data_IF_406075048011
#
_entry.id   IF_406075048011
#
_cell.length_a   1.000
_cell.length_b   1.000
_cell.length_c   1.000
_cell.angle_alpha   90.00
_cell.angle_beta   90.00
_cell.angle_gamma   90.00
#
_symmetry.space_group_name_H-M   'P 1'
#
loop_
_entity.id
_entity.type
_entity.pdbx_description
1 polymer ?
#
# COMPACT_ATOMS: atom_id res chain seq x y z
N UNK A 1 16.72 -2.35 2.41
CA UNK A 1 17.65 -0.94 3.08
C UNK A 1 16.74 -0.53 4.41
N UNK A 2 17.03 0.60 4.45
CA UNK A 2 16.30 1.77 5.72
C UNK A 2 15.54 2.25 4.24
N UNK A 3 13.91 2.17 5.29
CA UNK A 3 12.82 2.89 4.91
C UNK A 3 12.76 4.21 4.44
N UNK A 4 14.02 4.65 5.55
CA UNK A 4 13.82 5.95 6.21
C UNK A 4 13.76 7.13 4.33
N UNK A 5 13.34 8.18 4.15
CA UNK A 5 13.63 9.04 2.97
C UNK A 5 12.88 8.04 1.64
N UNK A 6 12.80 7.22 1.64
CA UNK A 6 12.18 6.36 0.91
C UNK A 6 10.46 6.96 0.09
N UNK A 7 10.28 6.69 -1.20
CA UNK A 7 8.96 7.20 -1.52
C UNK A 7 7.65 6.12 -1.67
N UNK A 8 6.61 5.40 -0.93
CA UNK A 8 5.71 4.41 -0.80
C UNK A 8 4.66 4.89 -2.03
N UNK A 9 4.44 4.71 -3.21
CA UNK A 9 3.07 4.26 -3.48
C UNK A 9 1.83 3.38 -3.47
N UNK A 10 1.46 4.40 -2.93
CA UNK A 10 -0.32 3.42 -2.47
C UNK A 10 -1.31 3.64 -3.52
N UNK A 11 -1.54 3.14 -4.45
CA UNK A 11 -2.52 2.93 -5.20
C UNK A 11 -4.19 2.18 -5.07
N UNK A 12 -5.30 2.45 -4.66
CA UNK A 12 -6.81 1.90 -4.60
C UNK A 12 -7.38 2.16 -3.83
N UNK A 13 -7.58 1.90 -2.89
CA UNK A 13 -9.00 2.46 -2.12
C UNK A 13 -8.21 2.93 -0.51
N UNK A 14 -9.36 4.29 -0.06
CA UNK A 14 -9.00 5.19 0.90
C UNK A 14 -9.22 3.69 1.89
N UNK A 15 -8.52 2.96 2.22
CA UNK A 15 -9.17 1.79 3.28
C UNK A 15 -8.23 1.76 4.39
N UNK A 16 -8.25 0.95 5.71
CA UNK A 16 -7.50 0.47 6.75
C UNK A 16 -6.12 0.20 6.23
N UNK A 17 -5.68 0.01 5.14
CA UNK A 17 -4.53 -0.39 4.49
C UNK A 17 -3.77 1.25 4.44
N UNK A 18 -4.65 1.91 3.60
CA UNK A 18 -4.12 3.01 3.37
C UNK A 18 -4.03 3.87 4.51
N UNK A 19 -4.51 3.93 5.57
CA UNK A 19 -4.78 4.73 6.23
C UNK A 19 -3.05 4.20 7.43
N UNK A 20 -3.00 2.54 7.13
CA UNK A 20 -1.92 2.41 8.09
C UNK A 20 -0.33 2.61 7.33
N UNK A 21 -0.29 3.15 6.17
CA UNK A 21 0.40 3.17 5.80
C UNK A 21 0.44 4.36 5.42
N UNK A 22 -0.19 5.48 6.09
CA UNK A 22 -0.03 7.07 6.27
C UNK A 22 0.88 7.25 7.91
N UNK A 23 0.13 6.43 8.62
CA UNK A 23 0.89 6.14 10.08
C UNK A 23 2.01 6.06 9.95
N UNK A 24 2.33 4.76 9.40
CA UNK A 24 3.88 4.29 9.48
C UNK A 24 4.41 5.19 8.16
N UNK A 25 4.06 6.42 8.03
CA UNK A 25 4.96 7.32 7.33
C UNK A 25 5.40 8.73 8.36
N UNK A 26 4.23 9.21 9.31
CA UNK A 26 4.64 10.25 10.07
C UNK A 26 5.75 9.17 10.90
N UNK A 27 5.73 7.87 11.43
CA UNK A 27 6.30 7.13 12.58
C UNK A 27 7.60 7.04 11.87
N UNK A 28 8.27 6.30 10.72
CA UNK A 28 9.33 5.82 10.13
C UNK A 28 10.29 6.69 9.12
N UNK A 29 9.23 7.58 8.69
CA UNK A 29 10.16 9.25 7.94
C UNK A 29 10.66 8.53 6.79
N UNK A 30 9.39 8.00 6.14
CA UNK A 30 9.30 7.82 4.68
C UNK A 30 7.68 8.79 4.07
N UNK A 31 7.76 9.20 2.85
CA UNK A 31 6.75 9.56 2.53
C UNK A 31 5.72 8.71 1.49
N UNK A 32 4.10 8.86 1.68
CA UNK A 32 3.41 8.01 0.79
C UNK A 32 3.21 8.87 -0.37
N UNK A 33 2.86 8.77 -1.63
CA UNK A 33 2.15 9.02 -2.65
C UNK A 33 0.90 8.08 -2.69
N UNK A 34 -0.22 8.83 -2.25
CA UNK A 34 -1.66 8.15 -2.41
C UNK A 34 -1.91 8.67 -3.39
N UNK A 35 -2.99 7.65 -4.62
CA UNK A 35 -3.37 7.88 -5.39
C UNK A 35 -4.75 6.86 -5.33
N UNK A 36 -6.34 7.43 -5.17
CA UNK A 36 -7.65 6.77 -4.96
C UNK A 36 -8.31 7.32 -5.70
N UNK A 37 -9.28 6.39 -6.26
CA UNK A 37 -10.49 7.21 -7.27
C UNK A 37 -11.39 8.15 -6.46
N UNK A 38 -12.44 8.89 -7.18
CA UNK A 38 -13.07 10.38 -6.66
C UNK A 38 -13.71 9.38 -5.44
N UNK A 39 -13.89 10.01 -4.43
CA UNK A 39 -15.27 9.75 -3.64
C UNK A 39 -14.71 8.74 -2.63
N UNK A 40 -13.39 7.86 -2.61
CA UNK A 40 -12.41 7.17 -2.32
C UNK A 40 -11.57 7.47 -1.03
N UNK A 41 -10.96 8.39 -1.35
CA UNK A 41 -9.87 9.30 -1.22
C UNK A 41 -9.89 8.59 0.69
N UNK A 42 -8.49 9.25 1.00
CA UNK A 42 -8.29 8.99 2.42
C UNK A 42 -8.73 10.63 3.33
N UNK A 43 -8.93 10.18 4.26
CA UNK A 43 -9.31 10.90 5.55
C UNK A 43 -8.16 11.16 6.92
N UNK A 44 -7.32 12.02 6.53
CA UNK A 44 -6.31 12.42 7.87
C UNK A 44 -7.42 12.35 9.28
N UNK A 45 -8.04 12.34 9.60
CA UNK A 45 -8.66 12.49 10.98
C UNK A 45 -9.17 11.17 11.45
N UNK A 46 -9.67 10.24 10.23
CA UNK A 46 -9.83 8.96 10.38
C UNK A 46 -8.28 8.33 10.34
N UNK A 47 -7.42 8.27 9.50
CA UNK A 47 -5.92 7.84 9.75
C UNK A 47 -5.20 8.25 11.28
N UNK A 48 -5.60 9.09 11.87
CA UNK A 48 -5.09 9.56 13.16
C UNK A 48 -4.10 10.29 12.68
N UNK A 49 -3.72 11.14 11.82
CA UNK A 49 -2.20 11.79 11.20
C UNK A 49 -2.69 13.08 12.47
N UNK A 50 -1.06 13.65 12.48
CA UNK A 50 -1.05 14.68 13.13
C UNK A 50 -0.70 16.18 12.52
N UNK A 51 -0.22 15.82 10.86
CA UNK A 51 0.27 16.39 9.95
C UNK A 51 0.15 15.31 8.65
N UNK A 52 0.30 16.19 7.68
CA UNK A 52 -0.04 15.91 5.90
C UNK A 52 1.31 15.69 5.19
N UNK A 53 2.36 16.31 6.44
CA UNK A 53 3.87 16.35 5.24
C UNK A 53 4.32 15.40 5.21
N UNK A 54 3.89 13.91 5.54
CA UNK A 54 4.46 12.92 5.12
C UNK A 54 3.68 11.98 4.04
N UNK A 55 2.92 12.66 3.82
CA UNK A 55 1.86 11.91 2.17
C UNK A 55 1.76 13.30 1.02
N UNK A 56 1.18 12.70 -0.09
CA UNK A 56 0.97 13.56 -1.42
C UNK A 56 -0.49 12.46 -1.68
N UNK A 57 -0.97 13.26 -1.93
CA UNK A 57 -2.30 13.04 -3.04
C UNK A 57 -2.69 13.04 -4.25
N UNK A 58 -2.68 12.55 -5.55
CA UNK A 58 -2.67 12.38 -6.33
C UNK A 58 -3.74 12.04 -7.25
N UNK A 59 -4.16 12.71 -8.12
CA UNK A 59 -5.30 11.92 -9.02
C UNK A 59 -4.99 11.36 -10.40
N UNK A 60 -4.00 10.69 -10.31
CA UNK A 60 -3.49 10.25 -11.40
C UNK A 60 -2.60 9.11 -10.77
N UNK A 61 -2.86 7.55 -10.71
CA UNK A 61 -2.19 6.68 -10.10
C UNK A 61 -0.77 6.40 -11.06
N UNK A 62 -0.16 6.40 -12.21
CA UNK A 62 0.79 6.93 -12.78
C UNK A 62 1.52 7.60 -12.22
N UNK A 63 1.26 9.17 -11.75
CA UNK A 63 1.76 10.22 -11.09
C UNK A 63 2.26 10.12 -10.19
N UNK A 64 1.19 9.29 -8.82
CA UNK A 64 1.49 8.30 -7.86
C UNK A 64 3.11 7.47 -7.67
N UNK A 65 2.91 6.76 -8.89
CA UNK A 65 4.42 5.84 -8.60
C UNK A 65 5.27 6.08 -9.31
N UNK A 66 5.40 7.67 -10.30
CA UNK A 66 6.25 7.83 -10.87
C UNK A 66 7.65 8.26 -9.36
N UNK A 67 8.68 7.46 -9.96
CA UNK A 67 10.09 7.59 -8.92
C UNK A 67 9.56 6.64 -7.75
N UNK A 68 8.93 6.14 -7.18
CA UNK A 68 8.59 5.26 -5.92
C UNK A 68 9.45 3.94 -5.81
N UNK A 69 9.91 4.06 -4.79
CA UNK A 69 10.93 2.97 -4.10
C UNK A 69 9.89 1.66 -3.69
N UNK A 70 8.83 1.67 -3.98
CA UNK A 70 7.84 0.62 -3.39
C UNK A 70 6.66 1.22 -4.29
N UNK A 71 5.63 0.02 -4.84
CA UNK A 71 4.14 -0.11 -5.05
C UNK A 71 3.27 -0.49 -4.48
N UNK A 72 2.15 -0.25 -3.88
CA UNK A 72 1.32 -1.38 -3.04
C UNK A 72 -0.30 -0.99 -3.24
N UNK A 73 -0.93 -1.64 -3.32
CA UNK A 73 -2.27 -2.08 -3.22
C UNK A 73 -3.31 -3.05 -2.69
N UNK A 74 -4.31 -3.03 -2.80
CA UNK A 74 -5.10 -3.90 -1.76
C UNK A 74 -6.26 -4.11 -2.87
N UNK A 75 -7.04 -5.30 -2.41
CA UNK A 75 -8.26 -5.51 -2.70
C UNK A 75 -9.47 -4.22 -2.95
N UNK A 76 -9.87 -3.91 -4.33
CA UNK A 76 -10.80 -3.01 -4.31
C UNK A 76 -12.41 -2.41 -3.41
N UNK A 77 -12.66 -3.99 -3.61
CA UNK A 77 -13.84 -4.48 -2.07
C UNK A 77 -13.21 -4.41 -1.13
N UNK A 78 -13.36 -4.53 0.08
CA UNK A 78 -12.93 -4.43 1.19
C UNK A 78 -14.11 -5.47 1.68
N UNK A 79 -13.86 -6.45 2.54
CA UNK A 79 -14.87 -7.28 2.78
C UNK A 79 -15.68 -6.87 3.66
N UNK A 80 -17.38 -7.41 3.51
CA UNK A 80 -18.39 -6.53 3.94
C UNK A 80 -18.96 -5.71 3.34
N UNK A 81 -18.59 -5.74 1.83
CA UNK A 81 -18.62 -4.17 0.72
C UNK A 81 -19.34 -4.71 -0.38
N UNK A 82 -19.49 -6.42 -0.50
CA UNK A 82 -19.64 -7.48 -1.78
C UNK A 82 -20.87 -6.81 -2.45
N UNK A 83 -21.65 -6.06 -1.81
CA UNK A 83 -23.39 -5.39 -2.81
C UNK A 83 -22.28 -3.91 -3.56
N UNK A 84 -20.99 -3.59 -3.29
CA UNK A 84 -20.66 -2.50 -4.33
C UNK A 84 -19.92 -2.59 -5.61
N UNK A 85 -19.22 -4.10 -5.42
CA UNK A 85 -18.39 -4.85 -6.48
C UNK A 85 -18.29 -4.44 -7.80
N UNK A 86 -19.51 -4.02 -8.28
CA UNK A 86 -19.69 -4.06 -9.38
C UNK A 86 -19.71 -2.31 -10.08
N UNK A 87 -19.87 -1.49 -8.93
CA UNK A 87 -19.64 0.06 -8.95
C UNK A 87 -18.13 0.41 -8.49
N UNK A 88 -17.60 -0.21 -7.84
CA UNK A 88 -16.00 -0.21 -7.57
C UNK A 88 -14.98 -0.66 -8.72
N UNK A 89 -15.87 -1.82 -9.32
CA UNK A 89 -14.77 -2.46 -10.41
C UNK A 89 -14.71 -1.48 -11.59
N UNK A 90 -15.80 -0.71 -11.75
CA UNK A 90 -15.71 0.50 -13.07
C UNK A 90 -14.92 1.88 -12.44
N UNK A 91 -15.29 1.90 -11.10
CA UNK A 91 -14.54 3.27 -10.67
C UNK A 91 -12.85 3.39 -10.50
N UNK A 92 -12.39 1.75 -10.31
CA UNK A 92 -11.05 1.25 -10.41
C UNK A 92 -10.53 0.89 -11.13
N UNK A 93 -11.34 0.66 -12.29
CA UNK A 93 -10.18 0.83 -13.33
C UNK A 93 -9.09 1.01 -13.93
N UNK A 94 -8.67 2.20 -13.35
CA UNK A 94 -7.59 3.32 -13.86
C UNK A 94 -6.52 2.95 -12.94
N UNK A 95 -6.98 2.55 -11.60
CA UNK A 95 -5.80 2.05 -10.38
C UNK A 95 -5.46 0.53 -10.33
N UNK A 96 -5.83 0.05 -11.42
CA UNK A 96 -4.93 -1.38 -11.45
C UNK A 96 -3.40 -1.16 -11.85
N UNK A 97 -2.75 -1.84 -10.64
CA UNK A 97 -1.43 -1.82 -10.59
C UNK A 97 -0.89 -2.84 -11.50
N UNK A 98 -0.20 -2.40 -13.10
CA UNK A 98 0.68 -2.97 -14.17
C UNK A 98 1.58 -2.53 -14.50
N UNK A 99 2.09 -2.84 -15.32
CA UNK A 99 3.73 -3.28 -15.59
C UNK A 99 4.29 -1.76 -16.47
N UNK A 100 3.54 -0.93 -16.35
CA UNK A 100 3.70 0.54 -17.23
C UNK A 100 4.07 1.34 -15.62
N UNK A 101 2.59 0.95 -14.60
CA UNK A 101 2.93 2.03 -13.76
C UNK A 101 4.77 1.43 -12.37
N UNK A 102 4.49 0.41 -12.80
CA UNK A 102 5.78 -0.54 -12.28
C UNK A 102 6.99 0.33 -13.32
N UNK A 103 6.98 0.21 -14.27
CA UNK A 103 8.10 0.89 -15.61
C UNK A 103 8.42 2.74 -15.05
N UNK A 104 7.31 3.21 -14.40
CA UNK A 104 7.50 4.37 -14.03
C UNK A 104 8.30 4.51 -12.91
N UNK A 105 8.18 4.11 -11.88
CA UNK A 105 8.80 3.65 -10.64
C UNK A 105 10.45 3.30 -10.44
N UNK A 106 10.82 3.06 -9.24
CA UNK A 106 12.08 3.11 -9.28
C UNK A 106 12.68 1.78 -10.40
N UNK A 107 13.68 1.52 -10.98
CA UNK A 107 14.14 0.30 -11.65
C UNK A 107 14.30 -0.64 -10.70
N UNK A 108 14.66 -0.98 -9.31
CA UNK A 108 14.82 -1.52 -8.23
C UNK A 108 13.58 -1.38 -7.23
N UNK A 109 12.12 -0.85 -8.03
CA UNK A 109 11.31 -0.77 -7.02
C UNK A 109 10.52 -2.09 -6.36
N UNK A 110 9.92 -2.15 -5.08
CA UNK A 110 9.20 -3.49 -4.98
C UNK A 110 7.51 -3.73 -5.09
N UNK A 111 7.28 -4.27 -5.50
CA UNK A 111 5.55 -4.33 -5.05
C UNK A 111 4.93 -5.40 -4.57
N UNK A 112 4.24 -4.70 -3.46
CA UNK A 112 3.77 -5.36 -2.34
C UNK A 112 2.04 -5.20 -2.29
N UNK A 113 1.13 -6.01 -1.52
CA UNK A 113 -0.04 -6.98 -1.93
C UNK A 113 -0.10 -7.72 -0.52
N UNK A 114 -1.03 -6.94 0.16
CA UNK A 114 -1.48 -7.79 1.93
C UNK A 114 -2.14 -9.32 1.57
N UNK A 115 -2.90 -9.46 0.77
CA UNK A 115 -3.60 -10.64 0.14
C UNK A 115 -4.30 -10.64 0.75
N UNK A 116 -5.52 -11.48 0.67
CA UNK A 116 -5.47 -12.30 -0.97
C UNK A 116 -5.68 -11.55 -1.62
N UNK A 117 -5.10 -11.80 -3.46
CA UNK A 117 -4.61 -10.81 -4.65
C UNK A 117 -6.10 -11.48 -5.71
N UNK A 118 -6.99 -10.49 -6.34
CA UNK A 118 -7.16 -10.93 -7.56
C UNK A 118 -6.52 -10.73 -8.72
N UNK A 119 -6.12 -11.65 -9.55
CA UNK A 119 -5.16 -10.75 -10.54
C UNK A 119 -6.41 -10.26 -11.68
N UNK A 120 -5.98 -9.33 -12.19
CA UNK A 120 -6.36 -8.62 -13.60
C UNK A 120 -7.84 -7.90 -12.90
N UNK A 121 -7.79 -7.56 -11.75
CA UNK A 121 -8.47 -6.28 -10.58
C UNK A 121 -7.54 -5.86 -9.77
N UNK A 122 -7.16 -5.69 -8.98
CA UNK A 122 -6.49 -4.55 -8.09
C UNK A 122 -4.94 -4.60 -8.94
N UNK A 123 -4.46 -5.92 -9.78
CA UNK A 123 -2.95 -6.28 -9.98
C UNK A 123 -2.94 -6.97 -11.09
N UNK A 124 -1.77 -6.32 -12.21
CA UNK A 124 -1.69 -7.64 -13.22
C UNK A 124 -1.02 -8.72 -12.55
N UNK A 125 -1.44 -9.83 -13.49
CA UNK A 125 -0.22 -11.32 -13.12
C UNK A 125 0.83 -10.94 -13.15
N UNK A 126 0.96 -9.86 -14.42
CA UNK A 126 2.82 -10.35 -14.40
C UNK A 126 3.28 -9.26 -13.50
N UNK A 127 2.63 -8.25 -12.95
CA UNK A 127 3.40 -7.80 -11.74
C UNK A 127 3.41 -8.52 -10.75
N UNK A 128 2.30 -9.03 -10.08
CA UNK A 128 2.37 -9.93 -8.69
C UNK A 128 3.37 -11.08 -8.66
N UNK A 129 3.42 -11.83 -9.95
CA UNK A 129 3.72 -13.09 -10.08
C UNK A 129 5.57 -12.52 -10.30
N UNK A 130 5.82 -10.74 -10.79
CA UNK A 130 6.77 -10.61 -11.51
C UNK A 130 8.38 -10.86 -10.35
N UNK A 131 9.12 -10.43 -10.91
CA UNK A 131 10.39 -10.15 -10.49
C UNK A 131 11.05 -9.07 -9.29
N UNK A 132 9.69 -8.29 -9.24
CA UNK A 132 9.75 -7.13 -8.02
C UNK A 132 9.02 -7.59 -7.31
N UNK A 133 8.10 -8.39 -7.48
CA UNK A 133 7.22 -9.07 -6.70
C UNK A 133 7.67 -9.59 -5.51
N UNK A 134 7.20 -8.88 -3.90
CA UNK A 134 7.64 -9.29 -2.56
C UNK A 134 6.50 -9.90 -1.94
N UNK A 135 5.15 -10.21 -2.47
CA UNK A 135 4.09 -10.60 -1.60
C UNK A 135 3.91 -11.67 -0.86
N UNK A 136 5.06 -13.05 -1.23
CA UNK A 136 5.29 -14.24 -0.50
C UNK A 136 6.22 -13.97 0.89
N UNK A 137 7.13 -12.92 0.63
CA UNK A 137 7.76 -12.44 1.43
C UNK A 137 7.22 -11.57 2.92
N UNK A 138 6.19 -10.88 2.33
CA UNK A 138 5.36 -9.95 2.94
C UNK A 138 4.51 -10.69 3.39
N UNK A 139 3.88 -11.68 3.07
CA UNK A 139 3.04 -12.82 3.95
C UNK A 139 3.81 -13.73 5.08
N UNK A 140 4.82 -13.94 4.29
CA UNK A 140 6.16 -14.74 5.33
C UNK A 140 6.23 -13.82 6.64
N UNK A 141 6.75 -12.52 6.73
CA UNK A 141 7.44 -11.89 7.42
C UNK A 141 6.10 -11.08 8.91
N UNK A 142 4.97 -11.36 8.35
CA UNK A 142 3.60 -11.39 9.16
C UNK A 142 3.86 -12.20 10.46
N UNK A 143 3.84 -13.61 10.42
CA UNK A 143 4.62 -14.72 11.30
C UNK A 143 5.76 -13.85 12.45
N UNK A 144 7.04 -13.25 11.88
CA UNK A 144 8.03 -12.72 11.99
C UNK A 144 7.39 -11.57 13.12
N UNK A 145 6.41 -10.70 12.32
CA UNK A 145 6.33 -9.23 12.94
C UNK A 145 5.13 -9.75 14.29
N UNK A 146 4.47 -10.44 13.63
CA UNK A 146 3.39 -10.84 15.23
C UNK A 146 4.50 -11.72 16.57
N UNK A 147 5.29 -12.06 15.97
CA UNK A 147 6.04 -12.54 17.38
C UNK A 147 7.05 -11.81 18.09
N UNK A 148 7.29 -11.04 17.12
CA UNK A 148 8.09 -10.09 18.01
C UNK A 148 7.40 -9.08 18.92
N UNK A 149 5.99 -8.95 18.62
CA UNK A 149 5.24 -7.68 18.62
C UNK A 149 4.71 -8.26 20.20
N UNK A 150 4.32 -9.64 20.26
CA UNK A 150 3.65 -10.99 21.33
C UNK A 150 4.96 -10.64 22.22
N UNK A 151 6.14 -10.76 22.16
CA UNK A 151 7.54 -10.64 22.94
C UNK A 151 7.21 -9.17 23.51
N UNK A 152 7.49 -8.18 22.77
CA UNK A 152 7.13 -6.98 23.52
C UNK A 152 6.16 -6.62 24.11
N UNK A 153 4.87 -7.36 23.69
CA UNK A 153 4.45 -6.93 24.82
C UNK A 153 3.78 -8.04 25.95
N UNK A 154 4.29 -9.01 25.70
CA UNK A 154 5.01 -10.17 27.58
C UNK A 154 5.77 -9.43 27.92
N UNK A 155 6.87 -9.08 27.05
CA UNK A 155 8.25 -8.83 27.81
C UNK A 155 8.53 -7.36 28.49
N UNK A 156 7.91 -6.57 27.84
CA UNK A 156 8.06 -5.20 27.66
C UNK A 156 9.50 -4.82 27.05
N UNK A 157 10.13 -3.87 27.07
CA UNK A 157 10.70 -3.08 26.18
C UNK A 157 12.30 -4.13 26.62
N UNK A 158 12.67 -5.51 25.72
CA UNK A 158 13.73 -5.71 25.92
C UNK A 158 14.85 -4.36 25.55
N UNK A 159 16.06 -4.76 26.72
CA UNK A 159 17.35 -4.15 27.11
C UNK A 159 18.41 -5.22 25.40
N UNK A 160 18.44 -4.62 24.42
CA UNK A 160 19.32 -4.92 23.61
C UNK A 160 20.91 -4.15 24.03
#
# INVERSE_FOLDING_TARGET
GSIRGKTVAWVGDGNNMANTWLQASEILGFTVHVSTPSGYGVDQSVAGLRSSDSYKVFTDPMEACRGADLVTTDVWTSMGYEAENDARRAAFADWRVDAEMMRVAQPDALFMHCLPAHRGEEVDAEVIDGPQSVVWDEAENRMHVQKALLEFLLLGRLRA
#
